data_IF_635569616758
#
_entry.id   IF_635569616758
#
_cell.length_a   1.000
_cell.length_b   1.000
_cell.length_c   1.000
_cell.angle_alpha   90.00
_cell.angle_beta   90.00
_cell.angle_gamma   90.00
#
_symmetry.space_group_name_H-M   'P 1'
#
loop_
_entity.id
_entity.type
_entity.pdbx_description
1 polymer ?
#
# COMPACT_ATOMS: atom_id res chain seq x y z
N UNK A 1 -10.06 11.10 11.45
CA UNK A 1 -9.46 12.43 10.63
C UNK A 1 -8.09 12.90 11.44
N UNK A 2 -7.40 13.59 11.45
CA UNK A 2 -6.19 14.11 12.29
C UNK A 2 -6.73 14.55 13.50
N UNK A 3 -8.22 15.50 12.40
CA UNK A 3 -8.67 16.55 13.87
C UNK A 3 -9.54 15.73 14.90
N UNK A 4 -10.16 14.51 14.46
CA UNK A 4 -10.91 13.57 15.36
C UNK A 4 -9.38 12.96 16.83
N UNK A 5 -8.38 12.51 16.20
CA UNK A 5 -7.52 12.60 16.72
C UNK A 5 -6.77 13.32 17.77
N UNK A 6 -6.57 14.49 17.36
CA UNK A 6 -6.10 15.57 18.24
C UNK A 6 -6.90 15.92 19.58
N UNK A 7 -8.40 15.76 18.92
CA UNK A 7 -9.73 15.70 20.12
C UNK A 7 -9.45 14.84 20.81
N UNK A 8 -9.33 13.47 20.96
CA UNK A 8 -9.40 12.38 21.98
C UNK A 8 -7.54 12.36 22.73
N UNK A 9 -6.91 13.14 22.23
CA UNK A 9 -5.51 13.16 22.84
C UNK A 9 -5.64 14.33 23.97
N UNK A 10 -6.55 15.64 23.69
CA UNK A 10 -6.42 16.81 23.90
C UNK A 10 -7.85 17.36 24.42
N UNK A 11 -8.44 16.46 24.80
CA UNK A 11 -9.40 16.72 25.44
C UNK A 11 -9.44 16.46 26.89
N UNK A 12 -10.24 16.95 28.16
CA UNK A 12 -10.12 16.79 29.55
C UNK A 12 -8.93 16.96 30.40
N UNK A 13 -8.06 17.69 29.81
CA UNK A 13 -6.84 18.16 30.02
C UNK A 13 -6.98 18.88 31.62
N UNK A 14 -5.84 18.71 32.44
CA UNK A 14 -6.04 19.02 33.79
C UNK A 14 -5.95 20.62 33.65
N UNK A 15 -6.42 21.07 34.64
CA UNK A 15 -6.41 22.59 34.92
C UNK A 15 -5.11 23.21 35.33
N UNK A 16 -4.24 21.97 36.13
CA UNK A 16 -2.84 22.58 35.88
C UNK A 16 -2.23 22.52 35.18
N UNK A 17 -1.02 23.65 34.89
CA UNK A 17 -0.19 23.32 34.19
C UNK A 17 0.77 21.73 33.77
N UNK A 18 0.76 21.47 32.49
CA UNK A 18 1.40 20.01 32.45
C UNK A 18 3.00 19.94 32.03
N UNK A 19 3.43 19.54 33.27
CA UNK A 19 4.81 19.32 33.70
C UNK A 19 5.58 18.20 32.70
N UNK A 20 4.37 17.15 32.15
CA UNK A 20 4.96 16.08 31.56
C UNK A 20 3.83 15.70 30.04
N UNK A 21 3.61 16.75 29.09
CA UNK A 21 3.09 16.31 28.12
C UNK A 21 2.98 15.04 27.48
N UNK A 22 4.24 14.77 27.36
CA UNK A 22 4.82 13.28 26.30
C UNK A 22 3.88 12.18 27.16
N UNK A 23 4.54 12.49 28.35
CA UNK A 23 4.27 11.37 29.43
C UNK A 23 2.61 10.89 29.15
N UNK A 24 1.72 12.02 29.33
CA UNK A 24 0.01 12.35 29.76
C UNK A 24 -0.25 11.80 28.39
N UNK A 25 0.47 11.63 26.70
CA UNK A 25 -0.15 11.35 25.49
C UNK A 25 0.17 9.59 25.29
N UNK A 26 1.19 9.24 26.10
CA UNK A 26 2.05 7.81 26.02
C UNK A 26 0.42 6.89 26.96
N UNK A 27 0.35 7.71 28.20
CA UNK A 27 -0.70 7.09 29.15
C UNK A 27 -2.04 6.98 28.08
N UNK A 28 -2.41 7.79 27.62
CA UNK A 28 -3.60 7.78 27.01
C UNK A 28 -3.74 7.04 25.98
N UNK A 29 -2.44 6.85 25.01
CA UNK A 29 -2.70 6.05 23.75
C UNK A 29 -2.37 4.19 24.34
N UNK A 30 -2.01 4.49 25.56
CA UNK A 30 -2.18 3.11 26.18
C UNK A 30 -3.46 2.69 26.74
N UNK A 31 -4.16 3.18 27.60
CA UNK A 31 -5.09 2.76 28.15
C UNK A 31 -6.48 3.12 27.65
N UNK A 32 -6.85 4.03 26.55
CA UNK A 32 -7.84 4.39 25.99
C UNK A 32 -7.58 3.64 24.04
N UNK A 33 -6.93 3.26 24.09
CA UNK A 33 -6.84 2.53 22.89
C UNK A 33 -7.90 1.21 23.15
N UNK A 34 -8.80 1.39 22.03
CA UNK A 34 -9.80 0.09 21.91
C UNK A 34 -8.90 -1.35 21.98
N UNK A 35 -9.44 -2.28 22.86
CA UNK A 35 -8.74 -3.66 22.64
C UNK A 35 -8.53 -4.12 20.58
N UNK A 36 -7.40 -4.66 20.64
CA UNK A 36 -7.09 -4.82 19.58
C UNK A 36 -7.69 -6.08 18.72
N UNK A 37 -7.83 -5.42 17.43
CA UNK A 37 -9.67 -6.09 16.69
C UNK A 37 -8.47 -7.95 17.14
N UNK A 38 -8.95 -8.93 16.82
CA UNK A 38 -8.54 -10.54 17.43
C UNK A 38 -7.65 -10.24 15.53
N UNK A 39 -6.63 -11.18 15.75
CA UNK A 39 -5.83 -10.64 14.57
C UNK A 39 -6.40 -12.20 13.40
N UNK A 40 -6.72 -11.23 12.21
CA UNK A 40 -6.93 -12.33 11.15
C UNK A 40 -6.00 -12.35 10.15
N UNK A 41 -5.53 -14.02 10.14
CA UNK A 41 -4.77 -13.83 9.09
C UNK A 41 -5.03 -13.45 7.66
N UNK A 42 -4.16 -12.52 6.61
CA UNK A 42 -5.11 -12.13 5.51
C UNK A 42 -5.63 -12.96 4.61
N UNK A 43 -6.50 -12.92 4.23
CA UNK A 43 -6.84 -13.82 3.40
C UNK A 43 -6.26 -14.13 1.97
N UNK A 44 -6.06 -15.48 1.81
CA UNK A 44 -5.11 -15.31 0.43
C UNK A 44 -5.96 -14.96 -0.59
N UNK A 45 -4.90 -13.77 -1.69
CA UNK A 45 -5.70 -13.04 -3.06
C UNK A 45 -6.32 -14.47 -3.72
N UNK A 46 -7.24 -14.30 -4.65
CA UNK A 46 -7.44 -15.15 -5.51
C UNK A 46 -6.24 -15.68 -6.22
N UNK A 47 -5.99 -16.59 -6.80
CA UNK A 47 -5.28 -17.25 -7.18
C UNK A 47 -5.54 -17.52 -8.90
N UNK A 48 -5.09 -15.99 -9.01
CA UNK A 48 -5.09 -15.54 -10.54
C UNK A 48 -4.18 -16.33 -11.28
N UNK A 49 -4.26 -17.53 -11.93
CA UNK A 49 -4.05 -18.48 -13.11
C UNK A 49 -3.97 -18.11 -14.86
N UNK A 50 -3.00 -16.91 -15.03
CA UNK A 50 -2.91 -16.97 -16.34
C UNK A 50 -2.02 -18.22 -17.27
N UNK A 51 -3.13 -18.39 -18.23
CA UNK A 51 -2.28 -19.59 -19.49
C UNK A 51 -1.07 -18.61 -19.60
N UNK A 52 -0.49 -19.87 -20.21
CA UNK A 52 0.52 -19.05 -21.67
C UNK A 52 0.29 -18.44 -22.53
N UNK A 53 0.46 -17.36 -22.77
CA UNK A 53 -0.38 -16.70 -24.51
C UNK A 53 1.08 -16.49 -24.65
N UNK A 54 1.18 -15.89 -26.37
CA UNK A 54 1.94 -15.31 -26.89
C UNK A 54 1.95 -13.64 -27.18
N UNK A 55 2.80 -12.67 -26.68
CA UNK A 55 2.85 -11.64 -26.83
C UNK A 55 2.79 -11.06 -28.65
N UNK A 56 1.61 -10.14 -28.66
CA UNK A 56 1.38 -9.83 -29.78
C UNK A 56 2.41 -8.83 -30.74
N UNK A 57 2.96 -8.16 -29.60
CA UNK A 57 4.94 -7.47 -30.35
C UNK A 57 5.93 -8.24 -30.75
N UNK A 58 6.19 -9.69 -29.74
CA UNK A 58 7.36 -9.98 -29.81
C UNK A 58 7.12 -11.80 -30.19
N UNK A 59 5.99 -12.01 -30.07
CA UNK A 59 5.95 -13.57 -30.20
C UNK A 59 6.30 -14.52 -28.79
N UNK A 60 6.99 -13.52 -28.17
CA UNK A 60 7.41 -14.29 -26.73
C UNK A 60 6.53 -14.75 -25.69
N UNK A 61 6.48 -15.90 -25.27
CA UNK A 61 5.41 -16.26 -24.04
C UNK A 61 5.56 -15.81 -23.30
N UNK A 62 4.20 -15.44 -22.37
CA UNK A 62 4.32 -14.86 -20.99
C UNK A 62 2.71 -14.93 -20.23
N UNK A 63 2.58 -14.94 -19.25
CA UNK A 63 0.89 -14.96 -18.13
C UNK A 63 0.61 -13.87 -18.46
N UNK A 64 -0.64 -14.06 -18.72
CA UNK A 64 -1.25 -12.47 -18.81
C UNK A 64 -2.82 -12.98 -19.88
N UNK A 65 -3.58 -11.87 -19.83
CA UNK A 65 -4.82 -11.68 -20.56
C UNK A 65 -4.84 -12.08 -21.85
N UNK A 66 -5.51 -13.00 -22.53
CA UNK A 66 -5.31 -13.11 -23.97
C UNK A 66 -5.22 -11.67 -24.55
N UNK A 67 -4.82 -11.26 -26.00
CA UNK A 67 -4.42 -10.55 -26.61
C UNK A 67 -3.76 -9.26 -25.59
N UNK A 68 -3.31 -9.58 -24.79
CA UNK A 68 -2.85 -8.61 -23.95
C UNK A 68 -0.81 -8.39 -24.22
N UNK A 69 0.08 -6.90 -24.26
CA UNK A 69 1.39 -7.17 -24.88
C UNK A 69 1.90 -7.42 -23.34
N UNK A 70 3.20 -7.96 -23.98
CA UNK A 70 4.29 -8.48 -22.62
C UNK A 70 4.76 -7.23 -21.74
N UNK A 71 5.18 -7.07 -20.71
CA UNK A 71 5.96 -6.54 -20.08
C UNK A 71 6.66 -5.63 -20.80
N UNK A 72 7.51 -6.48 -21.61
CA UNK A 72 8.61 -5.87 -22.61
C UNK A 72 8.04 -4.82 -23.32
N UNK A 73 6.76 -5.37 -24.02
CA UNK A 73 6.26 -4.33 -25.33
C UNK A 73 5.11 -3.74 -24.53
N UNK A 74 5.18 -3.38 -23.33
CA UNK A 74 4.45 -2.31 -21.98
C UNK A 74 4.51 -0.91 -22.49
N UNK A 75 3.70 0.07 -22.35
CA UNK A 75 4.02 1.34 -22.91
C UNK A 75 5.61 1.85 -21.90
N UNK A 76 5.09 1.12 -20.44
CA UNK A 76 6.54 1.77 -19.98
C UNK A 76 8.01 1.15 -20.10
N UNK A 77 7.78 0.43 -21.19
CA UNK A 77 8.94 -0.27 -21.72
C UNK A 77 9.08 0.48 -23.11
N UNK A 78 9.42 2.11 -23.24
CA UNK A 78 9.87 2.25 -24.07
C UNK A 78 11.14 2.35 -23.98
N UNK A 79 12.14 1.32 -24.56
CA UNK A 79 13.52 1.47 -24.67
C UNK A 79 13.82 2.95 -25.62
N UNK A 80 14.31 3.93 -24.99
CA UNK A 80 14.69 4.81 -25.74
C UNK A 80 16.10 4.15 -27.02
N UNK A 81 15.85 3.54 -27.74
CA UNK A 81 17.52 3.50 -28.69
C UNK A 81 17.76 2.13 -29.39
N UNK A 82 17.35 2.04 -30.75
CA UNK A 82 18.35 2.32 -31.94
C UNK A 82 17.79 3.07 -33.00
N UNK A 83 18.77 4.19 -32.49
CA UNK A 83 19.49 4.62 -33.66
C UNK A 83 20.15 4.01 -33.86
N UNK A 84 20.65 3.28 -34.91
CA UNK A 84 21.81 3.04 -35.77
C UNK A 84 21.52 2.65 -37.47
N UNK A 85 22.02 4.00 -38.35
CA UNK A 85 21.99 3.65 -39.72
C UNK A 85 23.28 3.38 -39.79
N UNK A 86 23.26 1.84 -40.73
CA UNK A 86 24.46 1.56 -41.76
C UNK A 86 23.98 0.59 -42.77
#
# INVERSE_FOLDING_TARGET
TPTAVRHALTSDLPPEPLHRPAALLAHRLAAQLPPLPPFRAPASPPSVHYEMTNCDGCDRGFRGPKGSRCRDCGPDHTMPGLMEDA
#
